data_IF_975280608862
#
_entry.id   IF_975280608862
#
_cell.length_a   1.000
_cell.length_b   1.000
_cell.length_c   1.000
_cell.angle_alpha   90.00
_cell.angle_beta   90.00
_cell.angle_gamma   90.00
#
_symmetry.space_group_name_H-M   'P 1'
#
loop_
_entity.id
_entity.type
_entity.pdbx_description
1 polymer ?
#
# COMPACT_ATOMS: atom_id res chain seq x y z
N UNK A 1 -21.84 31.51 49.42
CA UNK A 1 -21.11 32.03 48.12
C UNK A 1 -20.04 31.08 47.11
N UNK A 2 -19.70 30.01 48.06
CA UNK A 2 -18.00 29.41 48.05
C UNK A 2 -18.78 27.82 47.03
N UNK A 3 -20.09 27.47 47.63
CA UNK A 3 -20.60 26.18 46.07
C UNK A 3 -21.08 27.00 45.06
N UNK A 4 -21.63 28.57 44.94
CA UNK A 4 -22.58 28.92 43.52
C UNK A 4 -20.88 28.90 42.96
N UNK A 5 -19.73 29.13 43.51
CA UNK A 5 -18.51 29.55 42.72
C UNK A 5 -18.34 28.34 41.85
N UNK A 6 -18.16 27.18 42.76
CA UNK A 6 -17.90 26.32 42.19
C UNK A 6 -18.22 25.74 41.52
N UNK A 7 -19.93 25.59 41.30
CA UNK A 7 -20.68 25.28 40.05
C UNK A 7 -20.42 26.26 38.78
N UNK A 8 -20.08 27.16 39.21
CA UNK A 8 -19.84 27.90 37.59
C UNK A 8 -18.85 27.70 36.86
N UNK A 9 -17.01 27.79 38.26
CA UNK A 9 -16.19 27.25 37.28
C UNK A 9 -16.46 25.81 36.93
N UNK A 10 -17.10 24.74 37.60
CA UNK A 10 -17.34 23.17 36.94
C UNK A 10 -17.86 24.07 35.26
N UNK A 11 -18.87 24.52 35.13
CA UNK A 11 -19.94 25.03 34.14
C UNK A 11 -19.41 25.44 33.11
N UNK A 12 -17.83 26.76 33.79
CA UNK A 12 -17.06 26.96 32.49
C UNK A 12 -16.10 26.55 31.72
N UNK A 13 -15.56 25.50 32.88
CA UNK A 13 -14.78 23.85 32.53
C UNK A 13 -15.08 23.35 31.50
N UNK A 14 -16.66 22.92 31.69
CA UNK A 14 -17.36 21.76 31.10
C UNK A 14 -17.76 22.80 29.28
N UNK A 15 -18.10 23.84 29.34
CA UNK A 15 -18.57 24.57 28.20
C UNK A 15 -16.84 24.72 27.02
N UNK A 16 -16.30 25.20 27.72
CA UNK A 16 -14.71 25.25 27.30
C UNK A 16 -13.94 23.52 26.77
N UNK A 17 -14.09 22.61 27.41
CA UNK A 17 -14.33 21.35 26.42
C UNK A 17 -14.75 21.21 25.64
N UNK A 18 -16.50 21.38 26.31
CA UNK A 18 -17.48 21.35 24.63
C UNK A 18 -16.56 21.69 23.13
N UNK A 19 -16.35 23.20 23.55
CA UNK A 19 -16.34 23.78 21.79
C UNK A 19 -14.58 23.47 21.69
N UNK A 20 -14.09 22.78 22.79
CA UNK A 20 -12.68 22.74 22.27
C UNK A 20 -12.89 21.27 21.46
N UNK A 21 -13.64 20.71 22.10
CA UNK A 21 -13.65 18.89 21.41
C UNK A 21 -14.68 19.13 20.04
N UNK A 22 -15.73 20.15 19.87
CA UNK A 22 -15.99 20.66 18.58
C UNK A 22 -15.27 21.33 17.44
N UNK A 23 -14.16 22.07 18.13
CA UNK A 23 -13.38 22.48 17.03
C UNK A 23 -12.45 21.47 16.31
N UNK A 24 -12.30 20.11 17.14
CA UNK A 24 -11.31 19.34 17.14
C UNK A 24 -12.26 18.59 15.48
N UNK A 25 -13.06 18.31 15.79
CA UNK A 25 -13.63 17.37 15.35
C UNK A 25 -14.36 18.07 14.07
N UNK A 26 -14.43 19.32 14.33
CA UNK A 26 -14.44 20.00 12.71
C UNK A 26 -12.92 20.12 11.67
N UNK A 27 -12.33 20.17 12.34
CA UNK A 27 -10.61 20.35 11.92
C UNK A 27 -10.62 18.80 11.17
N UNK A 28 -10.64 17.81 12.15
CA UNK A 28 -11.04 16.04 11.34
C UNK A 28 -11.87 16.00 10.09
N UNK A 29 -13.01 16.96 10.12
CA UNK A 29 -13.77 16.70 8.80
C UNK A 29 -13.81 17.48 8.34
N UNK A 30 -12.55 18.51 8.29
CA UNK A 30 -12.68 19.64 6.95
C UNK A 30 -11.10 18.69 6.50
N UNK A 31 -9.99 18.12 7.22
CA UNK A 31 -9.26 17.58 6.63
C UNK A 31 -9.70 16.34 5.70
N UNK A 32 -10.57 15.67 6.66
CA UNK A 32 -11.35 13.90 5.86
C UNK A 32 -11.79 14.79 3.90
N UNK A 33 -12.55 15.67 3.98
CA UNK A 33 -13.19 16.25 3.31
C UNK A 33 -12.30 16.92 2.19
N UNK A 34 -11.30 18.01 2.85
CA UNK A 34 -9.97 18.06 1.41
C UNK A 34 -9.17 16.97 1.12
N UNK A 35 -9.16 15.88 1.98
CA UNK A 35 -8.44 14.50 1.66
C UNK A 35 -9.11 13.59 0.23
N UNK A 36 -10.76 13.62 0.48
CA UNK A 36 -11.61 13.32 -0.30
C UNK A 36 -12.02 14.13 -1.71
N UNK A 37 -11.40 15.23 -1.74
CA UNK A 37 -11.51 15.92 -3.33
C UNK A 37 -9.79 16.17 -3.76
N UNK A 38 -8.75 15.26 -3.11
CA UNK A 38 -7.68 15.53 -3.57
C UNK A 38 -7.27 16.28 -3.43
N UNK A 39 -7.57 17.56 -2.34
CA UNK A 39 -6.79 18.79 -1.95
C UNK A 39 -5.88 18.01 -0.72
N UNK A 40 -4.58 17.32 -1.07
CA UNK A 40 -3.77 17.31 0.18
C UNK A 40 -2.77 18.09 0.50
N UNK A 41 -2.79 19.31 -0.12
CA UNK A 41 -2.06 20.10 0.75
C UNK A 41 -2.79 20.68 1.77
N UNK A 42 -4.20 21.12 1.94
CA UNK A 42 -5.31 21.49 2.60
C UNK A 42 -5.37 20.68 3.62
N UNK A 43 -5.67 19.27 3.29
CA UNK A 43 -6.17 17.95 4.29
C UNK A 43 -4.92 17.88 4.94
N UNK A 44 -3.29 18.11 5.00
CA UNK A 44 -2.14 18.37 5.58
C UNK A 44 -2.45 19.40 6.47
N UNK A 45 -2.67 20.56 6.43
CA UNK A 45 -2.55 21.30 7.08
C UNK A 45 -4.07 21.54 8.16
N UNK A 46 -4.88 20.77 7.95
CA UNK A 46 -5.71 20.34 8.83
C UNK A 46 -5.20 19.15 9.95
N UNK A 47 -4.76 18.32 9.26
CA UNK A 47 -4.40 17.38 10.15
C UNK A 47 -3.00 18.32 11.30
N UNK A 48 -2.17 19.33 10.35
CA UNK A 48 -1.13 19.36 11.57
C UNK A 48 -1.78 20.32 12.75
N UNK A 49 -2.78 20.56 12.45
CA UNK A 49 -3.78 21.45 13.81
C UNK A 49 -4.51 20.25 15.13
N UNK A 50 -4.70 19.29 13.93
CA UNK A 50 -5.54 18.29 14.98
C UNK A 50 -4.08 17.19 15.97
N UNK A 51 -3.55 17.42 15.15
CA UNK A 51 -2.03 16.41 15.80
C UNK A 51 -1.42 17.13 16.42
N UNK A 52 -1.17 18.92 16.78
CA UNK A 52 -0.91 19.67 17.39
C UNK A 52 -1.70 20.01 18.49
N UNK A 53 -3.17 19.53 18.63
CA UNK A 53 -4.43 19.96 19.73
C UNK A 53 -4.12 18.36 21.08
N UNK A 54 -3.97 17.21 19.68
CA UNK A 54 -4.63 15.72 20.11
C UNK A 54 -3.59 14.48 19.59
N UNK A 55 -2.09 15.00 19.39
CA UNK A 55 -1.25 13.62 18.76
C UNK A 55 -1.12 12.53 19.32
N UNK A 56 -2.15 11.92 20.02
CA UNK A 56 -2.56 10.72 20.56
C UNK A 56 -3.72 9.71 20.04
N UNK A 57 -4.16 10.33 18.58
CA UNK A 57 -5.41 10.01 17.78
C UNK A 57 -4.11 9.39 16.59
N UNK A 58 -4.96 8.27 16.36
CA UNK A 58 -4.12 7.51 15.49
C UNK A 58 -4.50 7.74 13.85
N UNK A 59 -5.76 7.97 13.72
CA UNK A 59 -6.59 8.36 12.60
C UNK A 59 -6.05 9.39 11.75
N UNK A 60 -6.16 10.50 12.47
CA UNK A 60 -5.01 11.79 11.85
C UNK A 60 -3.80 11.79 11.49
N UNK A 61 -2.96 10.89 11.78
CA UNK A 61 -1.75 10.16 11.51
C UNK A 61 -1.73 9.58 9.95
N UNK A 62 -2.56 8.49 10.19
CA UNK A 62 -2.88 7.86 9.12
C UNK A 62 -3.62 8.61 7.63
N UNK A 63 -4.61 9.84 7.68
CA UNK A 63 -5.11 10.49 7.12
C UNK A 63 -3.99 11.19 6.42
N UNK A 64 -2.93 11.99 7.18
CA UNK A 64 -1.94 12.59 6.61
C UNK A 64 -1.08 11.97 6.17
N UNK A 65 -0.82 10.84 6.49
CA UNK A 65 0.20 9.58 5.54
C UNK A 65 -0.28 9.81 4.52
N UNK A 66 -1.82 9.11 4.17
CA UNK A 66 -1.90 9.30 2.86
C UNK A 66 -2.15 10.60 2.16
N UNK A 67 -2.40 11.43 2.47
CA UNK A 67 -1.98 13.03 1.83
C UNK A 67 -0.72 13.20 1.53
N UNK A 68 0.39 12.83 2.56
CA UNK A 68 1.97 12.74 1.86
C UNK A 68 1.94 11.81 0.51
N UNK A 69 1.11 11.06 1.19
CA UNK A 69 1.91 9.85 -0.04
C UNK A 69 1.02 10.07 -1.23
N UNK A 70 0.42 10.85 -1.53
CA UNK A 70 -0.25 10.87 -2.87
C UNK A 70 0.69 13.03 -3.66
N UNK A 71 1.12 13.45 -2.31
CA UNK A 71 2.31 14.37 -2.75
C UNK A 71 3.40 13.86 -2.89
N UNK A 72 3.68 12.10 -2.89
CA UNK A 72 4.93 11.75 -3.30
C UNK A 72 6.13 12.02 -1.96
N UNK A 73 5.54 12.30 -1.09
CA UNK A 73 6.19 12.63 0.13
C UNK A 73 6.51 11.20 1.02
N UNK A 74 7.05 10.11 0.18
CA UNK A 74 7.35 8.66 0.86
C UNK A 74 7.10 8.67 2.30
N UNK A 75 8.51 9.22 2.41
CA UNK A 75 9.57 9.49 3.83
C UNK A 75 8.14 9.94 4.93
N UNK A 76 7.98 11.01 4.65
CA UNK A 76 6.97 11.97 5.69
C UNK A 76 5.43 10.88 5.16
N UNK A 77 5.32 9.83 4.77
CA UNK A 77 4.34 8.99 4.76
C UNK A 77 4.39 8.19 5.66
N UNK A 78 5.69 7.33 5.53
CA UNK A 78 5.89 6.40 6.15
C UNK A 78 6.18 6.47 7.81
N UNK A 79 6.50 7.89 7.90
CA UNK A 79 6.54 8.34 9.41
C UNK A 79 5.82 8.27 10.10
N UNK A 80 4.56 9.30 9.52
CA UNK A 80 3.49 9.32 10.05
C UNK A 80 2.73 7.68 10.10
N UNK A 81 2.63 6.86 8.94
CA UNK A 81 2.11 5.72 9.16
C UNK A 81 2.80 4.89 10.33
N UNK A 82 3.87 5.28 10.82
CA UNK A 82 4.75 4.87 11.55
C UNK A 82 4.33 5.23 13.16
N UNK A 83 3.54 6.28 13.08
CA UNK A 83 3.05 6.93 14.66
C UNK A 83 1.52 6.71 14.33
N UNK A 84 1.12 6.33 13.47
CA UNK A 84 -0.45 5.42 13.55
C UNK A 84 -0.54 4.55 14.22
N UNK A 85 0.34 3.53 13.97
CA UNK A 85 0.92 2.04 14.25
C UNK A 85 0.84 2.05 15.32
N UNK A 86 1.87 2.64 15.82
CA UNK A 86 2.54 3.03 17.42
C UNK A 86 1.38 2.92 18.24
N UNK A 87 -0.13 3.81 18.06
CA UNK A 87 -1.16 4.24 18.62
C UNK A 87 -2.28 3.10 18.68
N UNK A 88 -2.03 2.46 17.32
CA UNK A 88 -3.31 1.40 16.76
C UNK A 88 -2.82 0.25 15.99
N UNK A 89 -2.13 -0.26 16.60
CA UNK A 89 -1.12 -1.75 15.82
C UNK A 89 -2.22 -2.89 15.49
N UNK A 90 -3.65 -2.31 15.17
CA UNK A 90 -5.04 -3.14 14.52
C UNK A 90 -5.54 -2.95 13.42
N UNK A 91 -4.99 -2.04 12.53
CA UNK A 91 -5.09 -1.97 11.49
C UNK A 91 -4.79 -1.90 10.03
N UNK A 92 -4.91 -3.15 9.30
CA UNK A 92 -4.15 -3.37 8.52
C UNK A 92 -4.01 -2.62 7.22
N UNK A 93 -5.13 -1.47 7.09
CA UNK A 93 -4.85 -0.59 5.98
C UNK A 93 -3.63 0.53 6.47
N UNK A 94 -3.15 0.45 7.82
CA UNK A 94 -2.09 1.15 8.01
C UNK A 94 -0.63 1.31 7.51
N UNK A 95 -0.69 -0.37 7.95
CA UNK A 95 0.63 -1.58 7.03
C UNK A 95 0.34 -1.70 5.84
N UNK A 96 -0.36 -1.66 5.26
CA UNK A 96 -0.06 -1.16 3.35
C UNK A 96 0.12 0.00 3.46
N UNK A 97 -0.44 0.99 3.68
CA UNK A 97 0.23 2.34 3.10
C UNK A 97 1.55 2.47 3.82
N UNK A 98 2.16 1.93 5.07
CA UNK A 98 3.46 2.01 5.29
C UNK A 98 4.24 1.00 4.11
N UNK A 99 3.79 0.05 4.03
CA UNK A 99 4.37 -0.99 2.92
C UNK A 99 4.60 -0.42 1.41
N UNK A 100 3.49 0.32 0.88
CA UNK A 100 3.45 1.15 -0.38
C UNK A 100 4.58 2.11 -0.69
N UNK A 101 4.53 3.08 0.57
CA UNK A 101 5.37 4.29 1.25
C UNK A 101 6.94 3.44 0.89
N UNK A 102 7.29 2.44 1.26
CA UNK A 102 8.37 1.96 1.51
C UNK A 102 9.18 1.41 0.01
N UNK A 103 7.73 0.81 -0.39
CA UNK A 103 8.14 -0.06 -2.12
C UNK A 103 8.52 1.13 -2.93
N UNK A 104 7.74 2.54 -2.76
CA UNK A 104 7.89 3.54 -3.38
C UNK A 104 9.34 3.87 -3.02
N UNK A 105 10.25 3.80 -2.14
CA UNK A 105 11.76 3.81 -1.74
C UNK A 105 12.50 2.48 -1.83
N UNK A 106 12.21 1.71 -2.47
CA UNK A 106 13.49 0.65 -2.80
C UNK A 106 13.17 -0.71 -1.78
N UNK A 107 12.34 -0.26 -0.60
CA UNK A 107 12.59 -0.88 0.79
C UNK A 107 11.79 -1.93 0.92
N UNK A 108 12.18 -3.04 -0.06
CA UNK A 108 11.44 -4.00 -0.44
C UNK A 108 11.55 -4.85 0.73
N UNK A 109 12.26 -5.33 1.55
CA UNK A 109 12.47 -6.26 2.80
C UNK A 109 11.99 -6.20 4.28
N UNK A 110 11.58 -4.52 4.22
CA UNK A 110 10.77 -3.49 5.20
C UNK A 110 8.76 -3.98 5.07
N UNK A 111 8.84 -3.40 3.79
CA UNK A 111 7.43 -3.75 3.09
C UNK A 111 6.97 -5.14 3.35
N UNK A 112 8.37 -6.40 2.68
CA UNK A 112 7.05 -7.48 3.02
C UNK A 112 7.18 -7.99 4.69
N UNK A 113 7.55 -7.24 5.56
CA UNK A 113 7.34 -7.55 6.79
C UNK A 113 6.27 -6.39 7.58
N UNK A 114 5.58 -5.45 6.95
CA UNK A 114 4.13 -4.66 6.58
C UNK A 114 2.90 -5.92 6.12
N UNK A 115 3.49 -6.15 5.20
CA UNK A 115 2.56 -7.23 4.61
C UNK A 115 2.30 -8.42 5.27
N UNK A 116 3.19 -8.72 5.82
CA UNK A 116 3.05 -10.08 6.90
C UNK A 116 2.11 -9.53 7.76
N UNK A 117 2.32 -8.37 8.58
CA UNK A 117 1.33 -7.87 9.75
C UNK A 117 0.01 -7.85 8.94
N UNK A 118 -0.28 -7.08 7.83
CA UNK A 118 -1.37 -6.71 7.23
C UNK A 118 -2.22 -8.02 7.08
N UNK A 119 -1.62 -9.11 6.11
CA UNK A 119 -2.29 -10.26 5.80
C UNK A 119 -2.32 -10.90 7.58
N UNK A 120 -1.69 -11.15 8.19
CA UNK A 120 -1.92 -11.81 9.64
C UNK A 120 -3.28 -11.30 10.44
N UNK A 121 -3.86 -9.71 9.79
CA UNK A 121 -4.23 -9.16 10.83
C UNK A 121 -6.01 -9.26 9.61
N UNK A 122 -5.91 -9.36 8.30
CA UNK A 122 -6.89 -9.42 7.52
C UNK A 122 -6.31 -10.41 6.47
N UNK A 123 -6.74 -11.54 6.60
CA UNK A 123 -5.61 -12.70 5.29
C UNK A 123 -6.71 -12.40 4.25
N UNK A 124 -8.25 -11.93 4.04
CA UNK A 124 -8.77 -12.08 2.93
C UNK A 124 -8.48 -11.08 1.92
N UNK A 125 -7.88 -9.77 2.05
CA UNK A 125 -7.07 -8.76 1.38
C UNK A 125 -6.50 -9.99 0.22
N UNK A 126 -6.51 -9.39 -0.89
CA UNK A 126 -6.03 -10.31 -1.98
C UNK A 126 -4.43 -9.66 -2.04
N UNK A 127 -4.70 -8.15 -2.56
CA UNK A 127 -3.86 -7.08 -2.83
C UNK A 127 -2.69 -7.15 -1.85
N UNK A 128 -3.00 -7.88 -0.62
CA UNK A 128 -1.52 -7.86 0.58
C UNK A 128 -0.62 -9.02 -0.11
N UNK A 129 -0.93 -9.76 -0.68
CA UNK A 129 -0.41 -10.97 -0.90
C UNK A 129 0.28 -10.82 -2.43
N UNK A 130 -0.44 -10.23 -3.08
CA UNK A 130 0.38 -9.88 -4.82
C UNK A 130 1.64 -8.74 -4.04
N UNK A 131 1.29 -7.87 -3.25
CA UNK A 131 2.25 -6.71 -3.44
C UNK A 131 3.56 -7.29 -2.13
N UNK A 132 2.89 -8.12 -1.50
CA UNK A 132 3.95 -9.30 -0.97
C UNK A 132 5.32 -9.76 -1.99
N UNK A 133 4.12 -10.66 -2.62
CA UNK A 133 4.75 -11.29 -4.00
C UNK A 133 5.72 -10.46 -4.50
N UNK A 134 5.44 -9.26 -5.44
CA UNK A 134 6.24 -8.32 -5.78
C UNK A 134 7.16 -8.18 -5.03
N UNK A 135 7.30 -7.64 -3.45
CA UNK A 135 8.60 -7.35 -2.76
C UNK A 135 9.32 -8.53 -2.87
N UNK A 136 9.02 -9.72 -2.62
CA UNK A 136 9.39 -10.64 -2.37
C UNK A 136 10.58 -11.30 -3.86
N UNK A 137 9.92 -11.10 -5.04
CA UNK A 137 10.77 -11.32 -6.51
C UNK A 137 11.54 -10.06 -6.74
N UNK A 138 11.49 -8.80 -5.65
CA UNK A 138 12.41 -7.61 -6.46
C UNK A 138 13.46 -7.95 -5.15
N UNK A 139 13.43 -8.95 -3.73
CA UNK A 139 14.52 -9.27 -2.98
C UNK A 139 14.77 -10.46 -3.23
N UNK A 140 14.60 -11.24 -4.54
CA UNK A 140 15.10 -12.34 -5.30
C UNK A 140 14.54 -13.69 -4.37
N UNK A 141 13.95 -13.27 -3.47
CA UNK A 141 12.81 -14.91 -3.02
C UNK A 141 11.66 -15.31 -3.65
N UNK A 142 12.18 -15.74 -4.43
CA UNK A 142 11.56 -16.61 -5.82
C UNK A 142 10.77 -17.53 -5.34
N UNK A 143 11.17 -18.40 -4.40
CA UNK A 143 10.78 -19.37 -3.59
C UNK A 143 9.51 -19.28 -3.06
N UNK A 144 9.80 -17.70 -1.98
CA UNK A 144 8.02 -17.46 -1.12
C UNK A 144 7.31 -16.79 -1.95
N UNK A 145 7.76 -15.91 -3.14
CA UNK A 145 7.38 -15.43 -4.11
C UNK A 145 6.19 -16.17 -5.39
N UNK A 146 6.69 -17.37 -5.12
CA UNK A 146 5.71 -18.59 -6.21
C UNK A 146 4.93 -18.75 -4.88
N UNK A 147 5.31 -19.55 -3.63
CA UNK A 147 3.88 -19.54 -2.53
C UNK A 147 2.60 -19.01 -2.64
N UNK A 148 3.30 -17.20 -2.80
CA UNK A 148 1.95 -16.01 -2.75
C UNK A 148 1.57 -15.99 -4.09
N UNK A 149 1.73 -16.03 -5.18
CA UNK A 149 1.07 -16.25 -5.83
C UNK A 149 0.29 -17.96 -5.75
N UNK A 150 1.09 -18.94 -5.66
CA UNK A 150 0.44 -20.14 -5.50
C UNK A 150 -1.42 -19.80 -4.60
N UNK A 151 -1.18 -19.55 -3.49
CA UNK A 151 -1.93 -18.88 -2.63
C UNK A 151 -3.03 -18.46 -3.49
N UNK A 152 -2.99 -17.06 -3.69
CA UNK A 152 -3.82 -15.85 -4.60
C UNK A 152 -4.58 -17.16 -5.83
N UNK A 153 -3.86 -17.48 -6.44
CA UNK A 153 -4.44 -18.59 -7.43
C UNK A 153 -5.35 -19.59 -6.67
N UNK A 154 -5.44 -19.94 -5.55
CA UNK A 154 -5.77 -21.23 -5.17
C UNK A 154 -7.17 -20.28 -4.63
N UNK A 155 -6.91 -18.96 -3.71
CA UNK A 155 -7.95 -18.66 -2.82
C UNK A 155 -9.05 -17.45 -4.17
N UNK A 156 -8.43 -16.84 -4.80
CA UNK A 156 -9.10 -15.94 -5.95
C UNK A 156 -8.46 -16.13 -7.26
N UNK A 157 -9.30 -17.37 -7.99
CA UNK A 157 -8.77 -18.25 -9.30
C UNK A 157 -8.59 -16.87 -10.33
N UNK A 158 -9.33 -15.77 -10.11
CA UNK A 158 -9.85 -14.92 -11.17
C UNK A 158 -8.97 -13.92 -11.19
N UNK A 159 -7.73 -14.12 -10.47
CA UNK A 159 -7.05 -12.58 -10.48
C UNK A 159 -6.14 -12.90 -11.29
N UNK A 160 -5.74 -12.39 -12.71
CA UNK A 160 -4.83 -12.85 -13.89
C UNK A 160 -3.63 -12.07 -13.62
N UNK A 161 -3.35 -11.09 -12.40
CA UNK A 161 -2.21 -10.49 -12.11
C UNK A 161 -1.58 -11.73 -11.11
N UNK A 162 -1.88 -12.67 -10.69
CA UNK A 162 -1.28 -13.85 -9.98
C UNK A 162 -0.71 -14.65 -10.71
N UNK A 163 -1.32 -14.78 -12.01
CA UNK A 163 -0.77 -16.01 -13.15
C UNK A 163 0.38 -14.94 -14.16
N UNK A 164 0.37 -13.46 -14.39
CA UNK A 164 1.59 -13.03 -15.05
C UNK A 164 2.60 -12.35 -13.82
N UNK A 165 2.46 -12.56 -12.30
CA UNK A 165 3.77 -12.47 -11.52
C UNK A 165 4.10 -13.71 -11.35
N UNK A 166 3.42 -14.96 -11.47
CA UNK A 166 3.70 -16.27 -11.55
C UNK A 166 5.01 -16.54 -12.70
N UNK A 167 4.22 -16.06 -13.65
CA UNK A 167 5.28 -16.04 -15.30
C UNK A 167 6.68 -15.21 -15.29
N UNK A 168 6.33 -14.15 -14.63
CA UNK A 168 7.05 -13.43 -13.99
C UNK A 168 8.25 -13.68 -12.98
N UNK A 169 8.64 -14.18 -12.53
CA UNK A 169 9.30 -15.17 -11.42
C UNK A 169 9.73 -16.10 -12.23
N UNK A 170 9.01 -17.14 -13.00
CA UNK A 170 9.64 -18.14 -13.83
C UNK A 170 10.43 -17.35 -14.77
N UNK A 171 10.24 -16.72 -15.65
CA UNK A 171 11.26 -15.71 -16.25
C UNK A 171 12.62 -15.34 -15.62
N UNK A 172 12.61 -14.69 -14.40
CA UNK A 172 13.80 -14.38 -13.88
C UNK A 172 14.53 -15.29 -13.45
N UNK A 173 13.80 -16.74 -13.17
CA UNK A 173 14.15 -18.34 -13.10
C UNK A 173 14.78 -18.95 -14.55
N UNK A 174 14.64 -17.99 -15.10
CA UNK A 174 15.41 -18.98 -16.42
C UNK A 174 14.65 -19.48 -17.11
N UNK A 175 13.29 -20.07 -16.77
CA UNK A 175 12.12 -21.03 -17.09
C UNK A 175 11.25 -20.49 -18.30
N UNK A 176 11.17 -20.06 -19.12
CA UNK A 176 10.92 -19.99 -20.61
C UNK A 176 9.48 -20.35 -20.66
N UNK A 177 9.68 -21.95 -20.47
CA UNK A 177 8.51 -22.42 -20.65
C UNK A 177 7.17 -22.57 -19.55
N UNK A 178 7.75 -22.02 -18.50
CA UNK A 178 6.74 -22.30 -17.04
C UNK A 178 6.31 -20.57 -17.27
N UNK A 179 7.00 -19.62 -17.82
CA UNK A 179 6.80 -18.38 -18.16
C UNK A 179 5.15 -18.17 -19.05
N UNK A 180 5.78 -18.69 -20.47
CA UNK A 180 4.78 -19.09 -21.50
C UNK A 180 3.47 -20.03 -20.98
N UNK A 181 3.68 -20.63 -20.43
CA UNK A 181 2.73 -21.75 -19.52
C UNK A 181 1.31 -20.34 -18.56
N UNK A 182 2.27 -20.13 -17.96
CA UNK A 182 1.31 -19.02 -16.94
C UNK A 182 1.12 -17.90 -17.26
N UNK A 183 1.54 -17.20 -18.33
CA UNK A 183 1.22 -16.17 -19.27
C UNK A 183 -0.12 -16.58 -20.11
N UNK A 184 0.15 -17.57 -20.50
CA UNK A 184 -1.43 -17.86 -21.17
C UNK A 184 -2.42 -18.16 -20.22
N UNK A 185 -2.32 -18.83 -19.16
CA UNK A 185 -3.19 -18.63 -18.35
C UNK A 185 -3.97 -17.59 -17.51
N UNK A 186 -2.62 -16.57 -17.71
CA UNK A 186 -3.53 -14.78 -17.23
C UNK A 186 -3.92 -14.35 -18.75
N UNK A 187 -3.92 -15.06 -19.71
CA UNK A 187 -4.61 -13.68 -20.58
C UNK A 187 -5.91 -14.87 -21.09
N UNK A 188 -5.66 -15.50 -20.60
CA UNK A 188 -7.31 -16.75 -20.48
C UNK A 188 -8.13 -15.56 -20.02
N UNK A 189 -7.70 -15.63 -18.35
CA UNK A 189 -8.82 -14.72 -17.59
C UNK A 189 -9.02 -13.36 -17.53
N UNK A 190 -7.78 -12.62 -18.42
CA UNK A 190 -7.64 -10.82 -18.82
C UNK A 190 -7.11 -10.81 -20.07
N UNK A 191 -7.70 -10.84 -21.34
CA UNK A 191 -7.03 -10.97 -22.54
C UNK A 191 -5.97 -9.69 -22.61
N UNK A 192 -7.15 -8.96 -21.83
CA UNK A 192 -5.90 -7.27 -21.89
C UNK A 192 -5.04 -7.37 -20.66
N UNK A 193 -4.48 -7.77 -19.99
CA UNK A 193 -3.61 -7.90 -18.79
C UNK A 193 -2.31 -7.55 -19.69
N UNK A 194 -1.79 -6.61 -19.30
CA UNK A 194 -0.61 -5.09 -20.02
C UNK A 194 0.17 -6.24 -19.41
N UNK A 195 0.50 -6.57 -18.35
CA UNK A 195 1.77 -7.21 -17.62
C UNK A 195 1.73 -8.32 -18.06
N UNK A 196 1.03 -9.68 -18.47
CA UNK A 196 1.23 -10.63 -19.12
C UNK A 196 1.87 -10.22 -20.75
N UNK A 197 1.14 -9.56 -21.24
CA UNK A 197 1.70 -8.79 -22.67
C UNK A 197 2.87 -8.42 -22.67
N UNK A 198 3.48 -7.37 -21.91
CA UNK A 198 4.58 -7.37 -21.88
C UNK A 198 5.78 -7.80 -21.32
N UNK A 199 5.36 -8.73 -20.80
CA UNK A 199 7.02 -10.49 -20.65
C UNK A 199 6.46 -11.23 -21.56
N UNK A 200 5.39 -11.85 -22.50
CA UNK A 200 5.09 -12.03 -23.32
C UNK A 200 6.07 -11.95 -24.60
N UNK A 201 5.91 -10.43 -24.80
CA UNK A 201 6.65 -9.59 -25.83
C UNK A 201 8.03 -9.40 -25.15
N UNK A 202 8.39 -9.47 -24.63
CA UNK A 202 9.97 -9.79 -24.17
C UNK A 202 10.49 -11.20 -24.24
N UNK A 203 9.82 -11.94 -23.97
CA UNK A 203 10.07 -13.39 -24.00
C UNK A 203 10.13 -13.92 -25.66
N UNK A 204 9.55 -12.95 -26.49
CA UNK A 204 9.43 -13.34 -28.06
C UNK A 204 10.47 -12.68 -28.53
N UNK A 205 10.80 -11.28 -27.80
CA UNK A 205 12.38 -10.72 -28.50
C UNK A 205 13.68 -11.55 -28.27
N UNK A 206 13.61 -12.11 -27.44
CA UNK A 206 14.48 -12.88 -26.47
C UNK A 206 15.14 -14.02 -27.58
N UNK A 207 13.62 -14.39 -28.02
CA UNK A 207 13.72 -15.85 -28.50
C UNK A 207 13.88 -15.48 -30.26
N UNK A 208 13.55 -14.58 -31.02
CA UNK A 208 13.93 -14.14 -32.17
C UNK A 208 15.78 -14.31 -32.53
N UNK A 209 16.04 -15.23 -33.31
CA UNK A 209 17.74 -14.78 -33.63
C UNK A 209 17.79 -13.87 -34.42
N UNK A 210 17.76 -12.95 -34.37
CA UNK A 210 18.06 -11.63 -35.64
C UNK A 210 19.79 -11.69 -35.62
N UNK A 211 20.64 -12.03 -34.42
CA UNK A 211 21.75 -12.33 -34.84
C UNK A 211 22.83 -13.36 -35.85
N UNK A 212 21.42 -13.75 -35.94
CA UNK A 212 21.98 -15.06 -37.42
C UNK A 212 21.84 -14.24 -39.12
N UNK A 213 21.55 -12.98 -38.98
CA UNK A 213 21.53 -12.30 -40.16
C UNK A 213 23.22 -11.81 -40.42
N UNK A 214 23.90 -11.56 -39.90
CA UNK A 214 25.10 -10.99 -40.04
C UNK A 214 25.98 -11.83 -40.37
N UNK A 215 25.63 -13.52 -40.26
CA UNK A 215 26.77 -14.69 -40.50
C UNK A 215 26.12 -15.02 -41.78
N UNK A 216 25.06 -14.80 -42.41
CA UNK A 216 24.88 -15.38 -43.85
C UNK A 216 25.26 -13.87 -45.27
N UNK A 217 26.08 -12.83 -44.93
CA UNK A 217 26.97 -11.94 -45.51
C UNK A 217 28.48 -11.83 -45.41
N UNK A 218 28.50 -12.81 -45.00
CA UNK A 218 29.96 -13.42 -45.21
C UNK A 218 30.81 -14.27 -45.66
#
# INVERSE_FOLDING_TARGET
MKSRIIVFVIALFSVVKVSAQYNVDRLIMNGEVALHYDDYVLSIQYFNKVLALKPYLWLPWYDRAVAKFYLDDYIGAESDATKAIDLNPYIEQIFDLRAISRIRQEKYSDAITDYDRAIHLNPSVSSFWVNRAICRMNVQDYDHALLDADTIIKRWSQIATAYSLKAEIYLEKKDTTQADHWLSRSLDIDPYNADAWTTRSYIALNRKPWRTAETCLS
#
